data_IF_748145773655
#
_entry.id   IF_748145773655
#
_cell.length_a   1.000
_cell.length_b   1.000
_cell.length_c   1.000
_cell.angle_alpha   90.00
_cell.angle_beta   90.00
_cell.angle_gamma   90.00
#
_symmetry.space_group_name_H-M   'P 1'
#
loop_
_entity.id
_entity.type
_entity.pdbx_description
1 polymer ?
#
# COMPACT_ATOMS: atom_id res chain seq x y z
N UNK A 1 -1.85 -21.05 2.08
CA UNK A 1 -2.22 -19.61 2.51
C UNK A 1 -1.69 -18.76 3.25
N UNK A 2 -0.55 -17.94 2.96
CA UNK A 2 0.36 -17.11 3.34
C UNK A 2 0.48 -15.75 3.03
N UNK A 3 -0.56 -14.93 1.85
CA UNK A 3 -0.41 -14.01 0.97
C UNK A 3 -0.69 -12.58 1.71
N UNK A 4 -1.49 -12.90 2.77
CA UNK A 4 -2.48 -11.35 3.17
C UNK A 4 -1.52 -11.14 4.42
N UNK A 5 -0.61 -11.76 4.92
CA UNK A 5 -0.11 -11.46 6.40
C UNK A 5 1.26 -10.60 6.03
N UNK A 6 2.02 -10.77 5.36
CA UNK A 6 3.10 -9.81 4.12
C UNK A 6 3.27 -8.29 4.37
N UNK A 7 2.60 -7.64 4.06
CA UNK A 7 2.64 -6.11 3.85
C UNK A 7 2.12 -5.82 5.31
N UNK A 8 1.09 -6.36 5.94
CA UNK A 8 1.00 -6.22 7.40
C UNK A 8 2.58 -6.45 8.29
N UNK A 9 3.46 -7.51 7.94
CA UNK A 9 4.50 -7.15 8.77
C UNK A 9 5.58 -6.55 8.41
N UNK A 10 5.33 -5.92 7.12
CA UNK A 10 6.75 -4.97 6.47
C UNK A 10 6.05 -3.61 7.44
N UNK A 11 4.76 -2.99 7.62
CA UNK A 11 4.47 -2.15 8.62
C UNK A 11 4.54 -2.07 10.27
N UNK A 12 4.18 -3.18 10.72
CA UNK A 12 5.16 -3.95 11.78
C UNK A 12 6.15 -3.96 12.16
N UNK A 13 7.07 -4.45 10.85
CA UNK A 13 8.66 -4.40 11.30
C UNK A 13 9.37 -2.82 11.23
N UNK A 14 8.49 -1.96 11.56
CA UNK A 14 9.40 -0.77 11.90
C UNK A 14 10.04 -0.89 13.48
N UNK A 15 9.26 -1.38 14.22
CA UNK A 15 9.76 -1.89 15.54
C UNK A 15 11.55 -2.02 15.51
N UNK A 16 12.00 -2.52 14.55
CA UNK A 16 13.10 -3.14 14.13
C UNK A 16 13.95 -2.18 13.62
N UNK A 17 15.44 -1.82 14.23
CA UNK A 17 15.89 -0.84 13.25
C UNK A 17 16.35 -1.04 12.44
N UNK A 18 16.73 -2.77 12.36
CA UNK A 18 17.21 -3.31 10.88
C UNK A 18 16.57 -4.29 10.05
N UNK A 19 15.40 -3.53 9.93
CA UNK A 19 13.71 -4.45 9.27
C UNK A 19 14.65 -4.09 7.95
N UNK A 20 14.88 -3.19 7.01
CA UNK A 20 15.48 -2.70 5.74
C UNK A 20 16.18 -3.97 5.76
N UNK A 21 17.49 -4.12 6.15
CA UNK A 21 18.30 -5.17 6.07
C UNK A 21 18.03 -6.81 5.95
N UNK A 22 17.08 -7.00 6.35
CA UNK A 22 16.48 -7.86 6.49
C UNK A 22 15.55 -8.33 5.15
N UNK A 23 14.73 -7.59 5.00
CA UNK A 23 13.95 -7.22 3.70
C UNK A 23 15.04 -7.06 2.38
N UNK A 24 16.40 -6.70 1.96
CA UNK A 24 16.85 -6.82 1.41
C UNK A 24 17.68 -8.16 1.48
N UNK A 25 17.68 -8.89 2.59
CA UNK A 25 18.76 -10.31 2.36
C UNK A 25 17.02 -10.61 1.71
N UNK A 26 16.06 -10.61 2.36
CA UNK A 26 15.23 -11.39 1.46
C UNK A 26 14.94 -11.27 -0.25
N UNK A 27 15.13 -10.11 -0.27
CA UNK A 27 15.24 -9.52 -2.44
C UNK A 27 16.53 -10.30 -2.62
N UNK A 28 17.39 -10.29 -2.48
CA UNK A 28 18.49 -11.13 -2.56
C UNK A 28 18.61 -12.88 -2.93
N UNK A 29 17.66 -13.20 -1.93
CA UNK A 29 17.51 -15.19 -1.86
C UNK A 29 16.48 -14.88 -3.01
N UNK A 30 15.57 -14.52 -3.00
CA UNK A 30 14.62 -14.37 -4.39
C UNK A 30 15.29 -14.16 -5.17
N UNK A 31 15.91 -13.34 -5.74
CA UNK A 31 17.00 -12.99 -6.87
C UNK A 31 17.97 -14.17 -7.45
N UNK A 32 18.59 -14.38 -6.62
CA UNK A 32 19.34 -15.65 -6.41
C UNK A 32 18.74 -17.06 -6.59
N UNK A 33 17.23 -17.42 -6.36
CA UNK A 33 16.46 -18.28 -6.73
C UNK A 33 16.52 -18.38 -8.32
N UNK A 34 15.69 -17.06 -8.63
CA UNK A 34 15.22 -16.90 -10.20
C UNK A 34 16.92 -16.81 -11.11
N UNK A 35 17.73 -16.28 -10.21
CA UNK A 35 19.03 -16.81 -11.38
C UNK A 35 19.51 -18.34 -11.25
N UNK A 36 19.15 -18.75 -10.28
CA UNK A 36 20.05 -20.34 -10.55
C UNK A 36 18.49 -21.36 -10.89
N UNK A 37 17.26 -20.71 -11.26
CA UNK A 37 16.36 -21.02 -11.57
C UNK A 37 15.60 -21.88 -10.92
N UNK A 38 15.90 -21.89 -9.42
CA UNK A 38 15.57 -22.43 -8.17
C UNK A 38 14.03 -22.41 -7.66
N UNK A 39 12.83 -23.34 -7.59
CA UNK A 39 11.60 -22.97 -7.21
C UNK A 39 11.88 -22.23 -5.94
N UNK A 40 10.80 -21.41 -4.92
CA UNK A 40 10.57 -21.31 -4.09
C UNK A 40 9.04 -21.34 -3.47
N UNK A 41 8.85 -21.86 -2.73
CA UNK A 41 7.40 -21.66 -2.26
C UNK A 41 6.98 -20.52 -1.74
N UNK A 42 7.43 -19.16 -2.62
CA UNK A 42 6.68 -18.30 -2.15
C UNK A 42 5.90 -17.12 -2.78
N UNK A 43 4.82 -17.03 -2.59
CA UNK A 43 3.22 -16.24 -3.15
C UNK A 43 3.82 -14.58 -2.61
N UNK A 44 3.39 -13.71 -3.35
CA UNK A 44 3.64 -12.31 -3.20
C UNK A 44 2.58 -11.98 -3.84
N UNK A 45 2.11 -10.36 -3.51
CA UNK A 45 0.80 -9.74 -4.40
C UNK A 45 1.20 -8.83 -5.35
N UNK A 46 0.10 -8.87 -6.30
CA UNK A 46 0.29 -8.67 -7.19
C UNK A 46 1.20 -7.06 -7.76
N UNK A 47 1.03 -6.37 -6.74
CA UNK A 47 1.68 -5.30 -6.53
C UNK A 47 3.16 -5.19 -6.32
N UNK A 48 3.73 -6.46 -5.44
CA UNK A 48 5.12 -6.56 -5.45
C UNK A 48 5.63 -6.88 -6.70
N UNK A 49 4.80 -7.96 -7.51
CA UNK A 49 5.53 -8.17 -8.51
C UNK A 49 5.84 -7.03 -10.13
N UNK A 50 4.57 -6.20 -9.79
CA UNK A 50 4.68 -5.08 -10.56
C UNK A 50 5.70 -3.65 -10.35
N UNK A 51 5.86 -3.97 -9.25
CA UNK A 51 7.19 -3.42 -8.47
C UNK A 51 7.79 -4.33 -8.70
N UNK A 52 8.78 -5.05 -8.86
CA UNK A 52 9.93 -5.79 -9.18
C UNK A 52 10.30 -5.72 -10.92
N UNK A 53 8.44 -5.73 -11.32
CA UNK A 53 8.45 -5.22 -13.00
C UNK A 53 8.86 -4.13 -13.24
N UNK A 54 8.92 -3.02 -12.61
CA UNK A 54 8.87 -1.72 -12.52
C UNK A 54 7.38 -1.45 -13.41
N UNK A 55 6.73 -1.63 -13.24
CA UNK A 55 5.27 -1.42 -13.67
C UNK A 55 4.38 -0.35 -12.79
N UNK A 56 3.69 0.43 -13.28
CA UNK A 56 2.96 0.88 -12.82
C UNK A 56 1.96 0.58 -11.60
N UNK A 57 1.63 0.72 -10.57
CA UNK A 57 0.49 -0.12 -9.83
C UNK A 57 -0.36 0.87 -10.21
N UNK A 58 -1.98 0.15 -9.88
CA UNK A 58 -3.61 0.83 -10.10
C UNK A 58 -4.01 0.43 -8.42
N UNK A 59 -4.94 1.71 -8.17
CA UNK A 59 -5.97 1.25 -7.08
C UNK A 59 -6.59 0.03 -7.31
N UNK A 60 -6.68 -0.62 -8.93
CA UNK A 60 -7.27 -1.57 -9.24
C UNK A 60 -6.73 -3.09 -8.94
N UNK A 61 -5.25 -3.05 -7.98
CA UNK A 61 -4.61 -3.77 -8.26
C UNK A 61 -4.61 -4.17 -6.20
N UNK A 62 -5.36 -3.04 -5.92
CA UNK A 62 -5.79 -3.42 -4.10
C UNK A 62 -7.49 -4.27 -4.63
N UNK A 63 -7.77 -4.58 -5.88
CA UNK A 63 -9.25 -5.66 -5.17
C UNK A 63 -8.61 -7.23 -4.34
N UNK A 64 -7.63 -7.59 -5.04
CA UNK A 64 -6.97 -8.79 -4.33
C UNK A 64 -6.00 -8.19 -3.10
N UNK A 65 -5.61 -6.93 -2.37
CA UNK A 65 -5.13 -7.59 -1.31
C UNK A 65 -6.12 -6.47 -0.27
N UNK A 66 -6.96 -5.92 -0.54
CA UNK A 66 -7.57 -5.20 0.56
C UNK A 66 -9.17 -4.94 -0.31
N UNK A 67 -9.70 -5.93 0.02
CA UNK A 67 -10.90 -5.85 -1.09
C UNK A 67 -12.08 -4.41 -0.58
N UNK A 68 -12.12 -3.99 0.85
CA UNK A 68 -12.87 -3.47 1.72
C UNK A 68 -12.12 -2.09 1.05
N UNK A 69 -10.76 -1.71 1.51
CA UNK A 69 -10.17 -0.98 1.02
C UNK A 69 -10.36 -0.56 -0.54
N UNK A 70 -10.20 -1.36 -1.50
CA UNK A 70 -10.72 -1.27 -3.14
C UNK A 70 -12.22 -0.53 -3.49
N UNK A 71 -13.10 -1.33 -2.42
CA UNK A 71 -14.77 -0.58 -2.90
C UNK A 71 -14.57 0.82 -2.34
N UNK A 72 -14.15 1.36 -1.15
CA UNK A 72 -13.82 2.44 -0.55
C UNK A 72 -13.44 3.70 -1.79
N UNK A 73 -12.23 3.09 -2.54
CA UNK A 73 -11.91 3.96 -3.36
C UNK A 73 -13.13 3.41 -4.96
N UNK A 74 -13.30 2.64 -5.25
CA UNK A 74 -14.73 2.95 -6.22
C UNK A 74 -15.69 3.44 -5.93
N UNK A 75 -15.90 3.62 -4.72
CA UNK A 75 -17.13 4.59 -4.35
C UNK A 75 -16.56 5.86 -4.32
N UNK A 76 -15.39 6.22 -3.61
CA UNK A 76 -15.41 7.46 -4.24
C UNK A 76 -14.70 8.00 -5.62
N UNK A 77 -14.80 7.37 -6.58
CA UNK A 77 -14.82 7.48 -7.97
C UNK A 77 -16.20 7.57 -8.40
N UNK A 78 -16.83 6.87 -7.72
CA UNK A 78 -18.32 6.93 -8.55
C UNK A 78 -19.65 8.30 -7.58
N UNK A 79 -18.74 8.08 -6.65
CA UNK A 79 -19.93 9.66 -5.51
C UNK A 79 -19.03 11.02 -5.71
N UNK A 80 -19.51 11.82 -6.06
CA UNK A 80 -19.30 13.10 -5.20
C UNK A 80 -18.70 13.15 -3.91
N UNK A 81 -17.49 13.92 -3.99
CA UNK A 81 -16.51 13.97 -2.37
C UNK A 81 -17.72 14.70 -2.02
N UNK A 82 -18.73 15.64 -1.73
CA UNK A 82 -19.36 16.04 -0.80
C UNK A 82 -20.38 15.55 -0.32
N UNK A 83 -20.64 14.37 -1.07
CA UNK A 83 -21.89 13.65 -0.43
C UNK A 83 -21.22 12.31 0.42
N UNK A 84 -19.30 12.16 0.66
CA UNK A 84 -19.26 11.57 1.95
C UNK A 84 -19.46 11.74 3.23
N UNK A 85 -20.06 12.66 3.75
CA UNK A 85 -20.22 13.67 4.78
C UNK A 85 -19.06 13.64 5.97
N UNK A 86 -18.15 13.96 5.11
CA UNK A 86 -16.93 13.96 6.14
C UNK A 86 -15.69 14.23 5.34
N UNK A 87 -14.58 15.22 5.49
CA UNK A 87 -13.56 15.96 4.67
C UNK A 87 -12.76 14.84 4.72
N UNK A 88 -12.11 14.65 3.61
CA UNK A 88 -11.08 13.61 3.24
C UNK A 88 -9.60 14.80 3.19
N UNK A 89 -8.52 14.19 3.31
CA UNK A 89 -7.50 14.86 3.06
C UNK A 89 -6.25 13.89 2.32
N UNK A 90 -5.02 14.51 1.94
CA UNK A 90 -4.27 13.66 1.31
C UNK A 90 -3.54 13.47 2.61
N UNK A 91 -3.86 12.99 3.45
CA UNK A 91 -3.21 12.58 4.50
C UNK A 91 -3.84 10.59 4.83
N UNK A 92 -3.21 9.68 5.67
CA UNK A 92 -3.43 8.74 6.24
C UNK A 92 -3.14 8.38 7.48
N UNK A 93 -3.86 7.96 8.19
CA UNK A 93 -4.08 7.64 9.75
C UNK A 93 -3.46 6.03 9.79
N UNK A 94 -2.38 5.91 10.93
CA UNK A 94 -1.68 4.84 10.95
C UNK A 94 -1.76 4.56 12.44
N UNK A 95 -2.70 3.10 12.83
CA UNK A 95 -2.41 3.13 14.28
C UNK A 95 -1.28 2.02 14.61
N UNK A 96 -0.43 2.20 15.39
CA UNK A 96 0.89 1.37 15.92
C UNK A 96 0.66 1.29 17.09
N UNK A 97 0.66 -0.02 18.09
CA UNK A 97 0.90 -0.12 19.12
C UNK A 97 0.06 0.93 19.79
N UNK A 98 -1.16 1.22 19.53
CA UNK A 98 -2.13 2.45 20.43
C UNK A 98 -1.65 3.64 20.01
N UNK A 99 -0.67 4.05 19.23
CA UNK A 99 -0.15 5.08 19.02
C UNK A 99 -0.75 6.01 17.33
N UNK A 100 -1.60 6.89 17.54
CA UNK A 100 -2.14 7.45 16.11
C UNK A 100 -1.22 8.50 15.56
N UNK A 101 -0.46 7.77 14.36
CA UNK A 101 0.04 8.52 13.46
C UNK A 101 -0.21 9.19 12.47
N UNK A 102 -0.28 10.59 11.65
CA UNK A 102 -0.98 10.98 10.62
C UNK A 102 0.22 10.96 9.73
N UNK A 103 0.14 10.15 8.59
CA UNK A 103 1.15 10.25 7.84
C UNK A 103 0.50 10.98 5.90
N UNK A 104 1.58 12.07 5.72
CA UNK A 104 1.02 12.82 4.62
C UNK A 104 1.11 11.56 3.83
N UNK A 105 0.53 11.94 2.63
CA UNK A 105 0.94 11.26 1.11
C UNK A 105 1.34 12.11 0.00
N UNK A 106 1.75 13.17 0.81
CA UNK A 106 1.92 14.50 -0.45
C UNK A 106 2.51 15.22 0.21
N UNK A 107 3.41 16.18 -0.06
CA UNK A 107 3.79 17.21 1.00
C UNK A 107 3.00 17.90 1.30
N UNK A 108 2.93 18.31 2.84
CA UNK A 108 1.74 19.44 3.40
C UNK A 108 0.15 18.14 3.29
N UNK A 109 -0.17 17.15 2.64
CA UNK A 109 -1.05 16.74 2.04
C UNK A 109 -2.43 16.52 3.08
N UNK A 110 -2.17 16.59 4.73
CA UNK A 110 -2.94 16.71 5.86
C UNK A 110 -3.86 18.06 5.68
N UNK A 111 -3.23 19.13 4.88
CA UNK A 111 -3.95 20.44 5.02
C UNK A 111 -4.85 20.78 3.44
N UNK A 112 -4.14 19.42 2.48
CA UNK A 112 -4.86 19.41 0.99
C UNK A 112 -6.06 18.90 1.41
N UNK A 113 -7.42 19.33 1.12
CA UNK A 113 -8.55 18.51 1.10
C UNK A 113 -8.52 17.95 -0.44
N UNK A 114 -9.19 16.92 -0.12
CA UNK A 114 -9.83 16.61 -1.53
C UNK A 114 -11.43 16.93 -1.93
N UNK A 115 -10.82 17.27 -3.43
CA UNK A 115 -12.27 17.97 -3.93
C UNK A 115 -12.14 17.13 -4.89
N UNK A 116 -13.82 17.48 -6.03
CA UNK A 116 -13.83 16.75 -7.22
C UNK A 116 -12.66 17.19 -8.31
N UNK A 117 -11.75 18.16 -8.20
CA UNK A 117 -10.83 18.36 -8.83
C UNK A 117 -9.54 17.33 -9.08
N UNK A 118 -9.34 16.85 -7.89
CA UNK A 118 -7.95 16.24 -7.19
C UNK A 118 -8.55 15.08 -6.99
N UNK A 119 -9.54 14.40 -6.78
CA UNK A 119 -9.51 13.50 -6.41
C UNK A 119 -9.22 12.39 -6.56
N UNK A 120 -9.09 12.11 -8.19
CA UNK A 120 -8.54 11.34 -8.81
C UNK A 120 -6.78 11.03 -8.64
N UNK A 121 -5.78 12.04 -8.19
CA UNK A 121 -4.49 12.14 -7.67
C UNK A 121 -5.24 11.49 -6.32
N UNK A 122 -5.87 11.58 -5.78
CA UNK A 122 -5.95 10.99 -4.72
C UNK A 122 -5.87 9.76 -4.87
N UNK A 123 -6.44 9.20 -5.60
CA UNK A 123 -7.18 7.20 -5.66
C UNK A 123 -5.83 6.95 -6.24
N UNK A 124 -4.95 7.84 -7.05
CA UNK A 124 -3.70 7.31 -8.20
C UNK A 124 -2.39 6.82 -7.58
#
# INVERSE_FOLDING_TARGET
MLCFHNLIYLFQSQTNPNHLDYFKFVGRVIAKAIYDNKHLECYFTRSFYKHILAKGVKYTDMESEDYAFYKGLEFLIHNKVADLGYDLTFSTEIREFGVLEVRDLIPNGRNITVTEDNKMDYIR
#
